data_IF_821579978885
#
_entry.id   IF_821579978885
#
_cell.length_a   1.000
_cell.length_b   1.000
_cell.length_c   1.000
_cell.angle_alpha   90.00
_cell.angle_beta   90.00
_cell.angle_gamma   90.00
#
_symmetry.space_group_name_H-M   'P 1'
#
loop_
_entity.id
_entity.type
_entity.pdbx_description
1 polymer ?
#
# COMPACT_ATOMS: atom_id res chain seq x y z
N UNK A 1 2.13 41.43 -0.21
CA UNK A 1 1.35 40.58 0.48
C UNK A 1 0.84 41.23 1.39
N UNK A 2 -0.98 41.02 2.09
CA UNK A 2 -0.85 42.17 3.03
C UNK A 2 -1.30 40.76 4.35
N UNK A 3 -0.09 40.73 4.51
CA UNK A 3 0.32 40.02 6.19
C UNK A 3 -0.79 40.33 7.22
N UNK A 4 -1.36 41.51 7.32
CA UNK A 4 -2.53 41.45 8.73
C UNK A 4 -3.52 41.69 8.25
N UNK A 5 -4.06 41.44 6.71
CA UNK A 5 -5.52 40.71 6.29
C UNK A 5 -5.14 39.69 6.42
N UNK A 6 -4.22 38.88 6.03
CA UNK A 6 -4.35 37.30 6.17
C UNK A 6 -4.41 37.28 7.96
N UNK A 7 -3.66 37.92 8.62
CA UNK A 7 -3.52 36.98 10.29
C UNK A 7 -5.45 37.43 10.50
N UNK A 8 -5.70 38.61 10.44
CA UNK A 8 -7.50 38.47 10.86
C UNK A 8 -8.29 37.31 10.30
N UNK A 9 -7.85 36.80 9.41
CA UNK A 9 -8.78 36.33 8.76
C UNK A 9 -8.19 34.37 9.16
N UNK A 10 -7.06 34.66 9.50
CA UNK A 10 -6.23 33.07 10.22
C UNK A 10 -7.50 33.54 11.52
N UNK A 11 -6.86 34.36 12.34
CA UNK A 11 -7.96 34.25 13.82
C UNK A 11 -8.96 34.08 13.52
N UNK A 12 -10.18 34.02 12.79
CA UNK A 12 -11.23 34.43 12.04
C UNK A 12 -11.48 32.81 12.19
N UNK A 13 -10.88 31.87 11.70
CA UNK A 13 -11.10 30.59 10.99
C UNK A 13 -10.13 29.67 11.40
N UNK A 14 -9.17 29.63 12.63
CA UNK A 14 -8.53 28.81 12.99
C UNK A 14 -8.92 27.49 13.75
N UNK A 15 -9.72 27.48 13.43
CA UNK A 15 -10.59 26.20 13.92
C UNK A 15 -11.23 25.13 12.53
N UNK A 16 -10.85 25.79 11.37
CA UNK A 16 -11.72 25.42 9.62
C UNK A 16 -10.72 24.95 8.72
N UNK A 17 -10.00 23.92 8.58
CA UNK A 17 -8.85 23.68 8.08
C UNK A 17 -8.85 23.87 6.57
N UNK A 18 -10.03 23.64 6.09
CA UNK A 18 -10.24 24.28 4.89
C UNK A 18 -10.14 25.21 4.71
N UNK A 19 -10.99 26.04 5.07
CA UNK A 19 -11.09 27.76 5.59
C UNK A 19 -9.65 28.25 5.37
N UNK A 20 -8.99 27.81 6.53
CA UNK A 20 -7.44 28.46 6.42
C UNK A 20 -6.61 28.07 5.02
N UNK A 21 -6.41 26.64 4.39
CA UNK A 21 -5.91 26.59 3.40
C UNK A 21 -6.05 27.43 2.41
N UNK A 22 -7.33 27.74 2.07
CA UNK A 22 -8.16 28.80 1.65
C UNK A 22 -7.54 30.13 1.81
N UNK A 23 -7.27 30.54 2.40
CA UNK A 23 -6.93 32.12 3.07
C UNK A 23 -5.51 31.91 2.96
N UNK A 24 -4.57 30.83 3.03
CA UNK A 24 -2.84 30.91 3.25
C UNK A 24 -3.05 30.75 1.29
N UNK A 25 -3.29 29.90 0.89
CA UNK A 25 -3.31 29.82 -0.39
C UNK A 25 -3.47 30.84 -1.24
N UNK A 26 -4.73 31.62 -0.70
CA UNK A 26 -5.23 32.96 -2.01
C UNK A 26 -4.22 34.28 -1.49
N UNK A 27 -3.68 34.43 0.05
CA UNK A 27 -3.35 35.17 0.71
C UNK A 27 -1.39 35.76 0.04
N UNK A 28 -1.40 34.12 0.11
CA UNK A 28 0.45 33.94 -0.81
C UNK A 28 0.42 33.83 -1.74
N UNK A 29 -0.87 34.12 -2.52
CA UNK A 29 -0.95 33.53 -3.95
C UNK A 29 0.10 32.36 -4.27
N UNK A 30 0.12 30.93 -3.71
CA UNK A 30 0.61 30.02 -3.80
C UNK A 30 0.13 28.98 -4.74
N UNK A 31 0.63 28.34 -5.42
CA UNK A 31 0.00 26.82 -5.76
C UNK A 31 -0.14 25.88 -4.90
N UNK A 32 0.37 25.75 -4.10
CA UNK A 32 0.11 24.34 -2.78
C UNK A 32 0.66 25.66 -1.35
N UNK A 33 -0.42 24.88 -0.87
CA UNK A 33 -0.12 24.86 0.94
C UNK A 33 -0.63 23.51 1.69
N UNK A 34 0.76 23.12 2.48
CA UNK A 34 0.93 21.91 3.43
C UNK A 34 0.33 22.68 4.88
N UNK A 35 -0.70 22.49 5.66
CA UNK A 35 -0.59 22.32 6.88
C UNK A 35 -0.48 21.40 8.07
N UNK A 36 0.67 21.67 8.45
CA UNK A 36 1.01 20.42 9.31
C UNK A 36 1.36 20.59 10.81
N UNK A 37 0.10 19.54 11.21
CA UNK A 37 0.20 19.75 12.91
C UNK A 37 0.73 18.53 13.25
N UNK A 38 0.88 18.81 14.42
CA UNK A 38 2.21 17.32 15.17
C UNK A 38 1.26 16.55 15.78
N UNK A 39 1.61 15.63 15.70
CA UNK A 39 0.85 14.14 16.29
C UNK A 39 1.85 13.88 17.67
N UNK A 40 2.06 13.91 18.74
CA UNK A 40 2.56 13.90 19.80
C UNK A 40 2.76 11.65 20.05
N UNK A 41 1.63 11.44 20.03
CA UNK A 41 1.64 10.19 20.24
C UNK A 41 2.22 9.24 18.86
N UNK A 42 1.89 9.76 17.74
CA UNK A 42 2.93 9.35 16.61
C UNK A 42 4.59 9.71 16.17
N UNK A 43 4.42 10.74 17.13
CA UNK A 43 5.47 11.64 16.80
C UNK A 43 6.07 12.16 15.15
N UNK A 44 4.91 12.26 14.66
CA UNK A 44 4.69 12.75 13.68
C UNK A 44 4.20 14.21 13.12
N UNK A 45 4.47 14.48 11.87
CA UNK A 45 3.49 15.67 11.26
C UNK A 45 2.70 15.29 10.14
N UNK A 46 1.21 15.88 10.23
CA UNK A 46 0.38 15.82 9.28
C UNK A 46 -0.58 16.53 9.05
N UNK A 47 -0.81 16.49 7.13
CA UNK A 47 -1.49 17.71 6.88
C UNK A 47 -3.04 16.91 6.91
N UNK A 48 -3.95 17.12 6.83
CA UNK A 48 -5.15 16.77 7.22
C UNK A 48 -5.85 17.02 5.33
N UNK A 49 -5.76 17.74 5.00
CA UNK A 49 -5.86 18.44 3.13
C UNK A 49 -5.10 16.90 2.34
N UNK A 50 -3.91 17.46 2.20
CA UNK A 50 -3.41 16.38 0.97
C UNK A 50 -2.89 15.05 1.82
N UNK A 51 -3.29 14.70 3.31
CA UNK A 51 -2.59 13.83 3.69
C UNK A 51 -1.26 13.32 3.92
N UNK A 52 -0.36 13.95 4.02
CA UNK A 52 1.28 14.21 4.09
C UNK A 52 1.21 14.02 5.45
N UNK A 53 2.31 12.76 5.39
CA UNK A 53 2.58 12.93 6.60
C UNK A 53 4.28 12.60 6.63
N UNK A 54 4.84 12.85 8.16
CA UNK A 54 6.28 13.24 8.04
C UNK A 54 6.54 12.52 9.56
N UNK A 55 7.44 11.69 9.98
CA UNK A 55 7.75 11.44 11.03
C UNK A 55 9.26 11.75 11.04
N UNK A 56 8.78 12.36 12.81
CA UNK A 56 10.03 13.41 13.53
C UNK A 56 11.36 12.50 13.14
N UNK A 57 11.76 11.25 13.15
CA UNK A 57 12.81 10.31 12.84
C UNK A 57 13.56 10.81 11.85
N UNK A 58 12.82 11.28 10.72
CA UNK A 58 13.11 11.50 9.19
C UNK A 58 13.80 12.84 8.97
N UNK A 59 13.42 13.85 9.95
CA UNK A 59 13.77 15.59 10.31
C UNK A 59 15.04 15.28 10.66
N UNK A 60 15.75 15.74 9.20
CA UNK A 60 17.78 15.87 9.76
C UNK A 60 18.30 16.92 8.60
N UNK A 61 19.23 17.27 9.04
CA UNK A 61 19.80 18.35 8.34
C UNK A 61 20.02 18.03 6.23
N UNK A 62 19.23 16.93 5.66
CA UNK A 62 19.08 16.63 4.67
C UNK A 62 18.29 16.87 3.80
N UNK A 63 17.05 17.35 4.68
CA UNK A 63 15.98 18.61 4.02
C UNK A 63 15.77 19.80 4.44
N UNK A 64 14.92 20.69 3.96
CA UNK A 64 14.49 22.07 4.16
C UNK A 64 13.86 21.83 5.09
N UNK A 65 12.39 20.96 5.44
CA UNK A 65 12.18 20.58 6.12
C UNK A 65 12.30 20.84 7.89
N UNK A 66 13.61 19.34 7.39
CA UNK A 66 14.57 18.95 8.25
C UNK A 66 14.79 20.01 8.92
N UNK A 67 15.65 20.82 8.31
CA UNK A 67 16.59 22.18 8.79
C UNK A 67 15.99 23.05 9.44
N UNK A 68 14.36 23.19 8.88
CA UNK A 68 13.80 24.09 10.08
C UNK A 68 13.00 23.44 11.05
N UNK A 69 12.67 22.32 11.12
CA UNK A 69 12.66 21.84 12.78
C UNK A 69 13.60 21.59 12.99
N UNK A 70 15.01 21.66 12.84
CA UNK A 70 15.68 21.52 13.72
C UNK A 70 16.48 22.93 13.96
N UNK A 71 16.89 23.61 13.29
CA UNK A 71 16.94 25.26 13.71
C UNK A 71 15.52 25.67 14.22
N UNK A 72 14.79 25.27 13.97
CA UNK A 72 13.82 26.21 14.59
C UNK A 72 13.45 27.62 13.74
N UNK A 73 13.26 27.57 12.11
CA UNK A 73 13.80 28.95 11.82
C UNK A 73 13.18 28.36 10.44
N UNK A 74 12.60 29.54 10.22
CA UNK A 74 11.77 30.11 8.75
C UNK A 74 13.07 30.01 7.09
N UNK A 75 12.55 29.70 6.29
CA UNK A 75 13.39 29.27 5.34
C UNK A 75 12.58 29.71 4.12
N UNK A 76 12.65 30.50 3.09
CA UNK A 76 12.38 30.55 2.04
C UNK A 76 13.31 30.77 0.86
N UNK A 77 13.01 29.89 0.19
CA UNK A 77 13.61 29.34 -1.04
C UNK A 77 13.25 29.67 -2.24
N UNK A 78 14.40 30.35 -3.19
CA UNK A 78 14.31 31.13 -3.97
C UNK A 78 13.87 30.17 -5.33
N UNK A 79 14.90 29.16 -5.58
CA UNK A 79 14.68 27.67 -6.37
C UNK A 79 15.49 26.77 -5.78
N UNK A 80 14.48 25.66 -5.97
CA UNK A 80 14.74 24.26 -5.04
C UNK A 80 15.04 23.62 -5.81
N UNK A 81 15.16 23.87 -7.12
CA UNK A 81 16.37 23.21 -7.92
C UNK A 81 17.87 23.20 -8.11
N UNK A 82 18.20 24.06 -7.29
CA UNK A 82 19.93 24.44 -6.76
C UNK A 82 19.64 24.28 -5.43
N UNK A 83 18.86 24.23 -4.69
CA UNK A 83 18.95 24.52 -3.03
C UNK A 83 19.67 23.08 -3.04
N UNK A 84 20.49 23.25 -1.74
CA UNK A 84 21.13 22.55 -0.32
C UNK A 84 21.24 22.71 0.54
N UNK A 85 20.67 21.80 1.66
CA UNK A 85 19.90 20.49 1.39
C UNK A 85 18.70 20.46 1.14
N UNK A 86 18.19 19.75 0.17
CA UNK A 86 16.98 19.65 -0.69
C UNK A 86 16.53 17.74 -0.95
N UNK A 87 15.65 17.40 0.17
CA UNK A 87 15.40 16.03 -0.10
C UNK A 87 13.60 16.20 -0.73
N UNK A 88 13.65 15.87 -1.82
CA UNK A 88 11.91 15.87 -2.58
C UNK A 88 11.48 14.95 -1.77
N UNK A 89 11.76 14.11 -1.17
CA UNK A 89 10.77 13.28 -0.38
C UNK A 89 10.17 13.94 1.00
N UNK A 90 10.51 14.39 1.27
CA UNK A 90 10.61 15.81 2.68
C UNK A 90 9.92 17.05 2.16
N UNK A 91 10.47 17.58 1.62
CA UNK A 91 10.29 19.06 1.21
C UNK A 91 9.08 19.00 -0.20
N UNK A 92 9.13 18.44 -0.99
CA UNK A 92 8.25 18.40 -2.15
C UNK A 92 7.17 16.72 -2.10
N UNK A 93 6.89 16.21 -1.62
CA UNK A 93 6.50 15.10 -1.63
C UNK A 93 5.40 14.57 -2.49
N UNK A 94 4.76 15.68 -3.28
CA UNK A 94 3.79 15.72 -4.64
C UNK A 94 4.56 16.52 -5.60
N UNK A 95 5.80 16.70 -5.65
CA UNK A 95 6.69 17.03 -6.95
C UNK A 95 5.98 17.60 -7.70
N UNK A 96 5.57 19.17 -7.05
CA UNK A 96 5.00 20.21 -7.69
C UNK A 96 5.79 21.05 -8.31
N UNK A 97 5.60 21.10 -10.07
CA UNK A 97 5.92 21.63 -10.19
C UNK A 97 6.08 23.21 -10.05
N UNK A 98 7.17 23.55 -9.25
CA UNK A 98 7.77 24.47 -8.46
C UNK A 98 8.93 24.91 -8.23
N UNK A 99 9.35 26.19 -8.24
CA UNK A 99 10.74 26.77 -8.10
C UNK A 99 10.69 27.07 -6.44
N UNK A 100 9.70 28.09 -6.42
CA UNK A 100 9.90 28.70 -4.81
C UNK A 100 9.33 27.88 -3.52
N UNK A 101 10.15 27.49 -2.75
CA UNK A 101 9.47 27.23 -1.20
C UNK A 101 9.17 28.37 -0.58
N UNK A 102 8.49 28.40 0.59
CA UNK A 102 8.22 29.04 2.53
C UNK A 102 8.07 28.05 3.22
N UNK A 103 9.00 28.08 3.95
CA UNK A 103 8.52 27.10 5.43
C UNK A 103 8.57 28.04 6.37
N UNK A 104 7.53 27.97 7.66
CA UNK A 104 7.09 28.81 8.53
C UNK A 104 6.88 27.68 9.47
N UNK A 105 7.85 26.95 10.44
CA UNK A 105 7.63 26.75 11.90
C UNK A 105 6.83 27.59 12.30
N UNK A 106 5.73 27.00 13.07
CA UNK A 106 5.20 27.54 14.23
C UNK A 106 5.37 27.03 15.82
N UNK A 107 6.12 27.76 16.91
CA UNK A 107 6.74 27.40 18.00
C UNK A 107 6.03 27.70 19.17
N UNK A 108 5.92 26.42 19.96
CA UNK A 108 5.49 26.71 21.78
C UNK A 108 6.26 25.94 22.44
N UNK A 109 6.52 26.69 23.74
CA UNK A 109 8.02 26.61 24.64
C UNK A 109 9.00 26.52 23.93
N UNK A 110 9.63 26.83 22.89
CA UNK A 110 10.52 26.35 22.22
C UNK A 110 10.63 25.33 21.47
N UNK A 111 9.67 24.38 21.40
CA UNK A 111 9.28 23.48 20.20
C UNK A 111 8.33 23.49 18.79
N UNK A 112 8.69 22.54 17.79
CA UNK A 112 7.82 22.94 17.08
C UNK A 112 6.61 22.00 17.18
N UNK A 113 5.64 22.74 17.01
CA UNK A 113 4.10 22.19 16.97
C UNK A 113 3.50 22.15 16.01
N UNK A 114 3.81 23.22 14.53
CA UNK A 114 3.42 22.58 13.28
C UNK A 114 4.21 23.02 12.49
N UNK A 115 3.64 23.68 11.18
CA UNK A 115 4.25 23.86 9.60
C UNK A 115 3.27 24.35 8.90
N UNK A 116 3.61 25.77 8.74
CA UNK A 116 3.17 26.16 7.05
C UNK A 116 4.08 26.11 5.90
N UNK A 117 3.28 25.23 5.21
CA UNK A 117 4.85 24.74 3.91
C UNK A 117 4.21 25.08 2.61
N UNK A 118 4.92 26.11 2.26
CA UNK A 118 4.09 27.13 0.44
C UNK A 118 5.00 27.13 -0.16
N UNK A 119 4.43 26.67 -1.42
CA UNK A 119 4.82 26.06 -2.95
C UNK A 119 4.62 27.19 -3.89
N UNK A 120 5.45 26.89 -4.66
CA UNK A 120 4.97 28.17 -6.11
C UNK A 120 4.74 29.65 -5.68
N UNK A 121 5.01 30.29 -5.22
CA UNK A 121 5.15 32.02 -4.98
C UNK A 121 5.66 32.29 -6.05
N UNK A 122 4.81 33.23 -6.93
CA UNK A 122 5.47 34.04 -7.91
C UNK A 122 6.04 34.86 -7.54
N UNK A 123 5.93 35.86 -6.44
CA UNK A 123 6.99 36.65 -5.71
C UNK A 123 7.02 36.66 -4.80
N UNK A 124 7.47 36.39 -3.69
CA UNK A 124 7.96 36.75 -2.81
C UNK A 124 9.50 37.17 -2.37
N UNK A 125 9.79 38.20 -1.25
CA UNK A 125 11.12 38.65 -1.02
C UNK A 125 11.21 38.38 0.28
N UNK A 126 12.51 38.89 0.95
CA UNK A 126 13.28 38.32 1.79
C UNK A 126 12.28 39.57 3.13
N UNK A 127 12.14 40.59 2.97
CA UNK A 127 11.66 41.72 3.99
C UNK A 127 9.68 40.45 4.11
N UNK A 128 9.80 40.48 3.07
CA UNK A 128 8.44 39.77 3.21
C UNK A 128 8.49 38.28 3.67
N UNK A 129 9.40 37.55 4.07
CA UNK A 129 10.02 36.41 4.94
C UNK A 129 10.06 36.90 6.50
N UNK A 130 10.49 38.44 6.62
CA UNK A 130 10.37 38.85 7.85
C UNK A 130 9.05 39.31 8.25
N UNK A 131 8.16 39.94 7.52
CA UNK A 131 6.86 40.56 7.74
C UNK A 131 5.92 39.02 8.23
N UNK A 132 6.10 37.97 7.44
CA UNK A 132 5.70 37.00 8.20
C UNK A 132 5.28 36.65 9.81
N UNK A 133 6.59 37.21 10.67
CA UNK A 133 6.75 37.14 11.95
C UNK A 133 5.13 37.95 12.16
N UNK A 134 4.89 38.33 11.98
CA UNK A 134 3.27 38.97 12.26
C UNK A 134 2.28 37.80 12.16
N UNK A 135 2.55 36.71 11.61
CA UNK A 135 1.61 35.79 11.87
C UNK A 135 1.57 34.67 12.91
N UNK A 136 2.38 35.07 13.54
CA UNK A 136 2.97 33.78 14.87
C UNK A 136 1.83 33.25 15.38
N UNK A 137 1.25 34.80 16.54
CA UNK A 137 0.10 34.46 17.35
C UNK A 137 -0.88 34.02 16.73
N UNK A 138 -1.33 34.12 15.16
CA UNK A 138 -2.15 33.18 14.68
C UNK A 138 -2.11 31.96 14.31
N UNK A 139 -0.54 31.60 13.71
CA UNK A 139 -0.34 30.40 13.86
C UNK A 139 -0.13 29.45 15.23
N UNK A 140 0.10 29.83 16.10
CA UNK A 140 0.02 29.36 17.45
C UNK A 140 -0.97 29.09 17.95
N UNK A 141 -1.97 29.93 17.76
CA UNK A 141 -3.87 29.57 17.97
C UNK A 141 -4.23 28.03 16.91
N UNK A 142 -3.88 28.49 15.78
CA UNK A 142 -3.82 27.30 14.75
C UNK A 142 -3.72 25.46 15.49
N UNK A 143 -2.20 25.64 15.63
CA UNK A 143 -1.79 24.63 15.74
C UNK A 143 -1.83 24.37 17.47
N UNK A 144 -1.84 25.22 18.50
CA UNK A 144 -2.03 24.48 19.76
C UNK A 144 -3.45 23.77 19.95
N UNK A 145 -5.02 23.86 18.92
CA UNK A 145 -5.63 22.89 19.12
C UNK A 145 -5.08 21.63 18.95
N UNK A 146 -5.18 20.59 19.93
CA UNK A 146 -4.75 19.19 19.82
C UNK A 146 -5.46 18.33 19.01
N UNK A 147 -4.44 17.94 17.65
CA UNK A 147 -5.42 17.61 16.41
C UNK A 147 -4.16 16.32 16.51
N UNK A 148 -5.37 15.06 17.09
CA UNK A 148 -5.02 13.24 16.70
C UNK A 148 -5.40 13.08 15.14
N UNK A 149 -4.28 12.17 14.80
CA UNK A 149 -4.43 11.60 13.42
C UNK A 149 -5.36 10.33 13.71
N UNK A 150 -6.66 10.69 13.29
CA UNK A 150 -7.54 10.06 12.83
C UNK A 150 -7.88 9.18 11.64
N UNK A 151 -7.46 7.49 11.77
CA UNK A 151 -7.60 7.21 10.78
C UNK A 151 -8.74 6.90 10.01
N UNK A 152 -9.02 8.25 9.54
CA UNK A 152 -10.23 8.07 8.88
C UNK A 152 -9.92 7.44 7.39
N UNK A 153 -11.49 6.62 7.23
CA UNK A 153 -11.12 5.54 6.52
C UNK A 153 -11.87 6.43 5.27
N UNK A 154 -12.46 7.75 5.08
CA UNK A 154 -12.96 8.19 3.60
C UNK A 154 -12.22 8.88 2.89
N UNK A 155 -11.30 8.46 1.79
CA UNK A 155 -10.69 9.47 0.96
C UNK A 155 -11.11 9.09 -0.14
N UNK A 156 -12.44 9.92 -0.23
CA UNK A 156 -13.17 10.15 -1.65
C UNK A 156 -12.25 11.88 -1.93
N UNK A 157 -11.37 11.52 -2.90
CA UNK A 157 -10.86 12.30 -3.87
C UNK A 157 -10.22 11.93 -5.11
N UNK A 158 -10.73 12.55 -6.39
CA UNK A 158 -10.23 12.36 -7.42
C UNK A 158 -8.54 12.05 -8.13
N UNK A 159 -8.12 12.57 -7.55
CA UNK A 159 -6.41 13.35 -7.65
C UNK A 159 -5.66 11.79 -6.95
N UNK A 160 -6.36 11.39 -5.67
CA UNK A 160 -6.13 10.20 -5.12
C UNK A 160 -6.11 8.96 -6.11
N UNK A 161 -6.94 8.77 -6.58
CA UNK A 161 -7.77 7.95 -7.36
C UNK A 161 -6.85 7.82 -8.64
N UNK A 162 -6.52 9.05 -8.87
CA UNK A 162 -5.62 8.96 -10.63
C UNK A 162 -4.01 8.50 -10.03
N UNK A 163 -3.76 9.11 -8.94
CA UNK A 163 -2.19 9.00 -8.61
C UNK A 163 -2.15 7.48 -8.39
N UNK A 164 -3.11 6.80 -7.12
CA UNK A 164 -3.14 4.92 -7.48
C UNK A 164 -3.16 4.40 -8.34
N UNK A 165 -4.26 4.84 -9.62
CA UNK A 165 -3.59 4.51 -10.96
C UNK A 165 -2.57 4.65 -11.75
N UNK A 166 -1.92 5.47 -11.63
CA UNK A 166 -0.16 5.41 -12.06
C UNK A 166 0.44 4.75 -11.18
N UNK A 167 0.29 4.57 -10.00
CA UNK A 167 1.23 3.88 -9.14
C UNK A 167 0.97 2.28 -9.40
N UNK A 168 -0.41 2.10 -9.60
CA UNK A 168 -1.01 0.13 -9.98
C UNK A 168 0.16 -0.15 -11.23
N UNK A 169 -0.27 1.20 -12.66
CA UNK A 169 0.34 1.03 -13.78
C UNK A 169 1.89 0.69 -13.50
N UNK A 170 2.16 1.42 -13.15
CA UNK A 170 3.90 1.59 -13.30
C UNK A 170 4.25 -0.11 -12.44
N UNK A 171 3.61 -0.32 -11.23
CA UNK A 171 3.92 -1.40 -11.20
C UNK A 171 3.92 -2.67 -11.07
N UNK A 172 2.99 -2.92 -12.36
CA UNK A 172 2.68 -3.64 -13.58
C UNK A 172 3.88 -3.56 -14.20
N UNK A 173 3.75 -2.73 -14.87
CA UNK A 173 4.87 -2.50 -15.79
C UNK A 173 6.65 -3.08 -15.44
N UNK A 174 6.31 -2.86 -13.72
CA UNK A 174 7.90 -3.52 -13.24
C UNK A 174 7.80 -4.62 -13.61
N UNK A 175 6.90 -5.44 -13.18
CA UNK A 175 6.76 -6.79 -13.62
C UNK A 175 6.74 -7.60 -14.69
N UNK A 176 6.29 -6.71 -15.83
CA UNK A 176 6.65 -6.61 -17.07
C UNK A 176 8.14 -6.85 -17.61
N UNK A 177 8.78 -5.28 -16.95
CA UNK A 177 10.30 -5.01 -17.82
C UNK A 177 11.31 -6.55 -16.85
N UNK A 178 10.87 -6.60 -15.78
CA UNK A 178 11.16 -8.02 -15.49
C UNK A 178 11.07 -9.52 -15.65
N UNK A 179 9.73 -9.66 -16.88
CA UNK A 179 9.84 -10.74 -17.85
C UNK A 179 10.58 -10.53 -18.49
N UNK A 180 10.89 -8.97 -19.43
CA UNK A 180 11.35 -9.30 -20.49
C UNK A 180 12.79 -9.21 -20.66
N UNK A 181 13.46 -8.74 -19.01
CA UNK A 181 14.55 -9.14 -19.03
C UNK A 181 15.01 -10.64 -18.86
N UNK A 182 14.08 -11.22 -18.41
CA UNK A 182 14.42 -12.47 -17.91
C UNK A 182 14.31 -13.48 -19.17
N UNK A 183 13.68 -12.75 -20.45
CA UNK A 183 13.47 -13.89 -21.16
C UNK A 183 14.09 -12.76 -22.81
N UNK A 184 14.93 -11.76 -22.62
CA UNK A 184 16.04 -11.33 -23.43
C UNK A 184 17.46 -12.33 -23.65
N UNK A 185 17.30 -12.36 -24.63
CA UNK A 185 18.67 -13.39 -25.30
C UNK A 185 19.85 -12.36 -26.31
N UNK A 186 19.23 -11.06 -26.33
CA UNK A 186 20.23 -10.30 -27.37
C UNK A 186 20.46 -8.79 -26.60
N UNK A 187 21.62 -8.75 -26.39
CA UNK A 187 23.16 -7.93 -25.97
C UNK A 187 22.05 -6.26 -25.95
N UNK A 188 21.31 -5.75 -27.31
CA UNK A 188 20.59 -4.77 -27.70
C UNK A 188 19.70 -4.52 -27.41
N UNK A 189 18.51 -5.71 -27.31
CA UNK A 189 17.35 -5.69 -26.37
C UNK A 189 17.63 -5.41 -25.06
N UNK A 190 18.44 -6.11 -24.25
CA UNK A 190 18.78 -5.96 -23.15
C UNK A 190 18.93 -4.73 -22.66
N UNK A 191 20.14 -3.88 -23.18
CA UNK A 191 20.08 -2.28 -22.84
C UNK A 191 18.87 -1.78 -22.50
N UNK A 192 17.94 -1.93 -24.05
CA UNK A 192 16.82 -1.19 -24.64
C UNK A 192 15.78 -1.61 -22.82
N UNK A 193 15.74 -2.86 -22.90
CA UNK A 193 14.87 -3.30 -21.47
C UNK A 193 15.62 -2.07 -20.16
N UNK A 194 16.66 -2.82 -20.08
CA UNK A 194 17.37 -1.94 -18.71
C UNK A 194 16.91 -0.82 -18.51
N UNK A 195 17.39 0.17 -19.78
CA UNK A 195 16.88 1.70 -20.23
C UNK A 195 15.83 1.89 -19.73
N UNK A 196 14.32 1.57 -20.29
CA UNK A 196 13.17 1.11 -20.03
C UNK A 196 12.88 1.06 -18.56
N UNK A 197 13.65 -0.17 -17.99
CA UNK A 197 13.58 -0.26 -16.28
C UNK A 197 14.17 0.58 -15.41
N UNK A 198 15.42 1.36 -15.43
CA UNK A 198 15.73 2.68 -15.14
C UNK A 198 14.90 4.13 -15.77
N UNK A 199 14.50 3.82 -16.32
CA UNK A 199 12.91 5.08 -16.56
C UNK A 199 12.10 5.11 -16.20
N UNK A 200 11.41 3.51 -15.64
CA UNK A 200 10.19 3.43 -14.98
C UNK A 200 10.79 3.28 -13.01
N UNK A 201 12.03 3.10 -13.05
CA UNK A 201 12.36 3.54 -11.50
C UNK A 201 12.54 4.80 -11.17
N UNK A 202 13.04 5.96 -12.52
CA UNK A 202 13.09 7.25 -12.16
C UNK A 202 11.75 7.78 -12.40
N UNK A 203 10.91 7.27 -12.80
CA UNK A 203 8.98 7.66 -12.71
C UNK A 203 8.47 7.47 -11.66
N UNK A 204 8.72 6.42 -11.09
CA UNK A 204 8.63 5.96 -9.84
C UNK A 204 9.17 6.43 -8.57
N UNK A 205 10.16 6.82 -8.74
CA UNK A 205 11.04 7.41 -7.94
C UNK A 205 10.75 9.10 -7.80
N UNK A 206 10.14 9.18 -8.92
CA UNK A 206 9.55 10.84 -9.07
C UNK A 206 8.10 10.80 -8.50
N UNK A 207 7.51 9.87 -8.22
CA UNK A 207 6.07 10.14 -7.93
C UNK A 207 5.33 9.57 -6.40
N UNK A 208 6.45 9.37 -5.53
CA UNK A 208 6.46 9.15 -4.28
C UNK A 208 7.34 9.17 -3.38
N UNK A 209 7.50 9.30 -2.15
CA UNK A 209 8.50 9.05 -0.89
C UNK A 209 8.28 8.90 0.39
N UNK A 210 6.84 8.51 0.47
CA UNK A 210 5.96 7.94 1.71
C UNK A 210 5.14 6.66 1.21
N UNK A 211 6.39 5.77 0.79
CA UNK A 211 5.72 4.98 0.04
C UNK A 211 5.33 3.46 0.92
N UNK A 212 6.27 3.44 2.16
CA UNK A 212 6.01 2.15 3.04
C UNK A 212 4.76 2.80 4.03
N UNK A 213 4.24 4.21 3.85
CA UNK A 213 2.90 4.16 4.58
C UNK A 213 1.92 3.31 3.03
N UNK A 214 1.86 3.92 1.94
CA UNK A 214 1.04 3.43 1.05
C UNK A 214 0.98 2.01 0.76
N UNK A 215 2.13 1.39 0.76
CA UNK A 215 2.08 -0.20 0.72
C UNK A 215 1.49 -0.56 2.04
N UNK A 216 1.66 0.03 3.39
CA UNK A 216 0.93 -0.29 4.15
C UNK A 216 -0.31 0.04 4.27
N UNK A 217 -1.06 0.98 4.02
CA UNK A 217 -2.20 1.79 3.63
C UNK A 217 -2.68 0.55 3.00
N UNK A 218 -1.86 0.11 1.84
CA UNK A 218 -2.72 -0.74 0.54
C UNK A 218 -2.42 -2.30 1.68
N UNK A 219 -1.84 -2.70 1.97
CA UNK A 219 -1.97 -3.95 2.68
C UNK A 219 -3.12 -4.03 4.00
N UNK A 220 -3.37 -2.82 4.45
CA UNK A 220 -4.29 -2.25 5.43
C UNK A 220 -5.26 -2.57 4.74
N UNK A 221 -5.76 -1.49 3.90
CA UNK A 221 -6.89 -1.27 2.79
C UNK A 221 -7.38 -2.72 2.01
N UNK A 222 -6.10 -2.90 1.50
CA UNK A 222 -6.48 -4.35 1.10
C UNK A 222 -7.13 -5.33 2.15
N UNK A 223 -6.68 -4.92 3.14
CA UNK A 223 -7.20 -6.06 4.47
C UNK A 223 -8.32 -5.68 4.77
N UNK A 224 -9.07 -3.90 4.48
CA UNK A 224 -10.32 -3.66 5.03
C UNK A 224 -11.00 -4.17 4.17
N UNK A 225 -10.57 -3.31 2.73
CA UNK A 225 -11.64 -3.40 1.27
C UNK A 225 -11.94 -4.91 1.26
N UNK A 226 -11.02 -6.03 1.57
CA UNK A 226 -11.28 -7.72 1.75
C UNK A 226 -11.78 -7.92 2.97
N UNK A 227 -12.05 -7.43 4.20
CA UNK A 227 -12.77 -7.72 5.58
C UNK A 227 -14.16 -7.68 4.93
N UNK A 228 -14.62 -7.79 3.94
CA UNK A 228 -15.78 -8.53 3.55
C UNK A 228 -16.25 -9.46 3.03
N UNK A 229 -14.47 -10.06 1.80
CA UNK A 229 -14.63 -11.15 1.77
C UNK A 229 -13.73 -11.87 2.17
N UNK A 230 -14.12 -13.49 2.29
CA UNK A 230 -13.35 -14.24 2.85
C UNK A 230 -12.55 -14.97 2.60
N UNK A 231 -11.29 -14.37 3.28
CA UNK A 231 -9.85 -14.94 3.08
C UNK A 231 -9.58 -16.68 3.21
N UNK A 232 -8.59 -17.65 2.31
CA UNK A 232 -8.70 -18.72 2.36
C UNK A 232 -7.29 -19.27 3.01
N UNK A 233 -7.54 -20.06 4.00
CA UNK A 233 -6.46 -20.80 4.10
C UNK A 233 -5.90 -21.89 4.05
N UNK A 234 -4.52 -21.88 3.12
CA UNK A 234 -4.52 -23.45 2.01
C UNK A 234 -3.88 -24.02 3.03
N UNK A 235 -3.93 -25.47 2.04
CA UNK A 235 -2.95 -26.39 2.67
C UNK A 235 -2.24 -26.77 0.63
N UNK A 236 -0.98 -26.71 1.23
CA UNK A 236 -0.25 -27.08 -0.10
C UNK A 236 0.37 -28.89 0.47
N UNK A 237 0.24 -29.50 -0.13
CA UNK A 237 1.03 -31.41 0.43
C UNK A 237 1.37 -31.59 -1.44
N UNK A 238 3.01 -31.61 -1.20
CA UNK A 238 3.63 -32.12 -1.83
C UNK A 238 5.09 -33.08 -1.62
N UNK A 239 5.43 -34.18 -1.88
CA UNK A 239 6.78 -34.55 -1.50
C UNK A 239 8.17 -33.46 -1.95
N UNK A 240 8.05 -32.83 -3.13
CA UNK A 240 9.33 -32.46 -3.41
C UNK A 240 8.64 -31.05 -2.62
N UNK A 241 9.90 -30.77 -1.75
CA UNK A 241 9.82 -29.38 -0.75
C UNK A 241 10.18 -28.10 -2.11
N UNK A 242 10.82 -28.33 -3.23
CA UNK A 242 10.86 -27.32 -4.33
C UNK A 242 9.50 -27.08 -5.21
N UNK A 243 8.62 -27.88 -5.31
CA UNK A 243 7.20 -27.45 -5.71
C UNK A 243 6.51 -26.45 -4.94
N UNK A 244 6.46 -27.28 -3.60
CA UNK A 244 5.81 -26.37 -2.37
C UNK A 244 6.16 -25.26 -2.06
N UNK A 245 7.41 -24.79 -2.23
CA UNK A 245 7.72 -23.91 -2.32
C UNK A 245 7.26 -22.53 -3.49
N UNK A 246 7.84 -23.37 -4.48
CA UNK A 246 7.48 -22.32 -5.52
C UNK A 246 5.76 -21.70 -6.11
N UNK A 247 4.69 -23.02 -5.85
CA UNK A 247 3.51 -22.98 -5.55
C UNK A 247 3.35 -21.75 -4.26
N UNK A 248 3.79 -22.08 -2.86
CA UNK A 248 3.52 -20.91 -2.07
C UNK A 248 4.09 -19.66 -2.70
N UNK A 249 4.91 -19.29 -3.14
CA UNK A 249 5.23 -18.21 -3.45
C UNK A 249 4.67 -17.24 -4.46
N UNK A 250 3.99 -18.22 -5.44
CA UNK A 250 2.38 -17.91 -6.45
C UNK A 250 1.18 -17.56 -5.91
N UNK A 251 1.26 -18.22 -4.63
CA UNK A 251 0.36 -17.73 -4.08
C UNK A 251 -0.36 -16.66 -3.14
N UNK A 252 0.92 -16.47 -2.06
CA UNK A 252 1.28 -15.61 -1.25
C UNK A 252 1.20 -14.20 -2.28
N UNK A 253 1.19 -13.76 -3.71
CA UNK A 253 1.01 -12.95 -4.19
C UNK A 253 -0.22 -12.67 -4.44
N UNK A 254 -1.18 -13.57 -4.22
CA UNK A 254 -2.84 -13.10 -4.58
C UNK A 254 -3.18 -12.54 -2.81
N UNK A 255 -4.26 -11.46 -3.10
CA UNK A 255 -4.44 -10.88 -1.95
C UNK A 255 -5.72 -11.30 -0.68
N UNK A 256 -6.06 -12.37 -1.59
CA UNK A 256 -7.05 -12.95 -0.42
C UNK A 256 -6.36 -14.12 -0.38
N UNK A 257 -5.46 -14.63 0.13
CA UNK A 257 -4.79 -15.69 1.23
C UNK A 257 -4.35 -14.77 2.44
N UNK A 258 -5.08 -15.52 3.65
CA UNK A 258 -4.59 -15.33 4.95
C UNK A 258 -3.18 -16.18 5.30
N UNK A 259 -3.56 -17.61 4.94
CA UNK A 259 -2.38 -18.18 5.64
C UNK A 259 -2.27 -19.60 4.74
N UNK A 260 -1.19 -19.92 4.29
CA UNK A 260 -0.32 -21.27 3.54
C UNK A 260 -0.20 -22.38 4.83
N UNK A 261 -0.77 -23.20 5.28
CA UNK A 261 -0.08 -24.65 6.00
C UNK A 261 0.96 -25.31 4.74
N UNK A 262 1.67 -26.10 4.94
CA UNK A 262 2.54 -26.66 4.34
C UNK A 262 2.50 -28.02 4.84
N UNK A 263 2.71 -29.56 4.21
CA UNK A 263 2.78 -30.86 4.27
C UNK A 263 3.84 -30.90 3.08
N UNK A 264 4.75 -32.66 3.37
CA UNK A 264 5.95 -32.88 2.60
C UNK A 264 5.21 -34.59 2.56
N UNK A 265 4.86 -35.14 2.92
CA UNK A 265 3.41 -36.67 3.02
C UNK A 265 2.12 -36.37 3.21
N UNK A 266 1.62 -37.90 2.28
CA UNK A 266 0.19 -37.51 2.87
C UNK A 266 -0.50 -37.33 4.72
N UNK A 267 0.68 -38.11 5.37
CA UNK A 267 0.33 -38.42 7.06
C UNK A 267 0.11 -36.56 7.31
N UNK A 268 1.44 -36.03 7.21
CA UNK A 268 1.38 -34.62 7.61
C UNK A 268 0.26 -33.69 6.89
N UNK A 269 -0.34 -34.14 5.79
CA UNK A 269 -1.21 -33.10 5.06
C UNK A 269 -2.91 -33.63 5.90
N UNK A 270 -2.70 -34.84 6.53
CA UNK A 270 -3.98 -35.73 6.94
C UNK A 270 -3.53 -34.42 8.68
N UNK A 271 -2.84 -34.73 9.48
CA UNK A 271 -2.33 -33.87 10.66
C UNK A 271 -3.05 -32.49 10.28
N UNK A 272 -2.93 -31.68 9.47
CA UNK A 272 -2.80 -30.47 9.22
C UNK A 272 -4.53 -30.37 9.54
N UNK A 273 -4.67 -31.50 8.56
CA UNK A 273 -6.03 -30.98 8.18
C UNK A 273 -7.42 -31.36 9.64
N UNK A 274 -6.47 -32.26 10.30
CA UNK A 274 -7.37 -32.71 11.45
C UNK A 274 -7.40 -31.57 12.11
N UNK A 275 -5.97 -31.27 12.71
CA UNK A 275 -5.72 -29.98 13.76
C UNK A 275 -6.43 -28.69 13.27
N UNK A 276 -7.09 -28.48 12.46
CA UNK A 276 -7.96 -27.27 11.89
C UNK A 276 -9.30 -27.66 11.45
N UNK A 277 -9.54 -28.77 11.98
CA UNK A 277 -11.46 -29.39 11.96
C UNK A 277 -11.95 -28.39 12.88
N UNK A 278 -11.69 -28.05 13.27
CA UNK A 278 -12.87 -27.73 14.27
C UNK A 278 -12.07 -26.47 15.00
N UNK A 279 -11.46 -25.75 14.30
CA UNK A 279 -10.64 -24.39 15.00
C UNK A 279 -11.12 -23.09 14.48
N UNK A 280 -11.19 -22.11 15.14
CA UNK A 280 -11.57 -20.75 14.03
C UNK A 280 -10.66 -20.16 12.98
N UNK A 281 -9.86 -20.93 12.54
CA UNK A 281 -9.42 -21.02 11.30
C UNK A 281 -8.93 -22.22 10.43
N UNK A 282 -10.24 -23.14 9.69
CA UNK A 282 -10.29 -24.17 8.96
C UNK A 282 -9.70 -23.74 7.88
N UNK A 283 -8.80 -24.79 7.07
CA UNK A 283 -8.59 -25.10 6.21
C UNK A 283 -9.82 -25.29 4.74
N UNK A 284 -9.51 -23.88 3.69
CA UNK A 284 -10.93 -23.54 3.37
C UNK A 284 -10.43 -24.08 1.48
N UNK A 285 -9.25 -24.56 1.51
CA UNK A 285 -8.37 -25.01 0.22
C UNK A 285 -7.33 -26.25 0.18
N UNK A 286 -6.92 -27.48 -0.35
CA UNK A 286 -6.03 -28.01 -0.51
C UNK A 286 -6.16 -28.24 -1.78
N UNK A 287 -4.30 -28.23 -1.83
CA UNK A 287 -3.67 -28.44 -3.14
C UNK A 287 -2.98 -29.36 -2.95
N UNK A 288 -3.39 -30.74 -3.25
CA UNK A 288 -2.55 -32.19 -2.75
C UNK A 288 -1.88 -32.89 -4.18
N UNK A 289 -1.13 -32.90 -4.35
CA UNK A 289 -0.10 -33.66 -5.07
C UNK A 289 -0.48 -35.24 -5.22
N UNK A 290 -0.84 -36.15 -6.25
CA UNK A 290 -1.39 -36.76 -6.27
C UNK A 290 -0.41 -38.54 -5.64
N UNK A 291 0.86 -38.27 -6.29
CA UNK A 291 2.55 -38.96 -5.52
C UNK A 291 2.73 -38.54 -4.28
N UNK A 292 2.50 -38.91 -2.89
CA UNK A 292 3.09 -38.95 -1.93
C UNK A 292 3.21 -39.82 -1.23
N UNK A 293 4.50 -40.11 0.01
CA UNK A 293 4.83 -40.66 0.68
C UNK A 293 3.49 -41.51 1.59
N UNK A 294 3.06 -42.32 2.15
CA UNK A 294 2.57 -42.47 3.34
C UNK A 294 0.71 -42.48 2.94
N UNK A 295 0.52 -41.26 2.23
CA UNK A 295 -1.15 -42.01 1.43
C UNK A 295 -1.14 -40.76 -0.01
N UNK A 296 -1.84 -41.25 -0.86
CA UNK A 296 -2.11 -40.57 -2.08
C UNK A 296 -2.80 -39.62 -1.81
N UNK A 297 -2.54 -38.23 -2.97
CA UNK A 297 -3.43 -37.74 -2.66
C UNK A 297 -5.08 -37.48 -3.09
N UNK A 298 -5.27 -38.94 -3.96
CA UNK A 298 -6.61 -39.19 -4.36
C UNK A 298 -7.11 -40.22 -3.04
N UNK A 299 -5.94 -40.67 -1.96
CA UNK A 299 -6.71 -41.49 -0.22
C UNK A 299 -7.39 -39.81 0.12
N UNK A 300 -6.77 -39.01 0.38
CA UNK A 300 -6.83 -37.86 1.28
C UNK A 300 -8.45 -37.23 0.49
N UNK A 301 -8.49 -36.65 -1.08
CA UNK A 301 -9.33 -36.12 -1.29
C UNK A 301 -10.62 -36.81 -0.68
N UNK A 302 -10.64 -38.65 -1.47
CA UNK A 302 -11.80 -39.39 -0.93
C UNK A 302 -12.16 -39.01 0.30
N UNK A 303 -11.15 -38.88 1.50
CA UNK A 303 -11.42 -39.25 2.75
C UNK A 303 -12.35 -37.34 2.86
N UNK A 304 -11.79 -36.70 2.36
CA UNK A 304 -12.41 -35.17 2.86
C UNK A 304 -13.82 -35.26 2.06
N UNK A 305 -14.08 -35.92 1.38
CA UNK A 305 -15.49 -35.57 0.46
C UNK A 305 -16.12 -36.64 1.74
N UNK A 306 -15.97 -37.47 1.91
CA UNK A 306 -17.10 -38.79 2.96
C UNK A 306 -17.11 -37.86 4.01
N UNK A 307 -16.60 -37.16 4.31
CA UNK A 307 -16.53 -36.09 5.99
C UNK A 307 -17.21 -35.14 6.50
N UNK A 308 -16.48 -34.40 4.97
CA UNK A 308 -17.35 -33.14 4.81
C UNK A 308 -18.55 -32.62 3.96
N UNK A 309 -19.43 -31.83 4.30
CA UNK A 309 -20.17 -31.31 2.80
C UNK A 309 -19.72 -30.30 1.45
N UNK A 310 -20.24 -31.05 0.41
CA UNK A 310 -19.91 -30.39 -0.69
C UNK A 310 -19.87 -28.21 -0.58
N UNK A 311 -18.42 -28.32 -0.97
CA UNK A 311 -18.07 -26.76 -0.53
C UNK A 311 -17.66 -26.36 0.41
N UNK A 312 -17.63 -27.44 1.54
CA UNK A 312 -16.68 -26.94 2.71
C UNK A 312 -15.36 -26.83 2.35
N UNK A 313 -14.64 -27.69 2.00
CA UNK A 313 -13.32 -27.64 1.46
C UNK A 313 -13.04 -27.74 -0.16
N UNK A 314 -12.59 -27.11 -0.74
CA UNK A 314 -12.44 -26.72 -2.22
C UNK A 314 -10.81 -27.70 -2.75
N UNK A 315 -10.84 -28.79 -3.21
CA UNK A 315 -9.75 -30.02 -3.14
C UNK A 315 -9.30 -29.74 -4.88
N UNK A 316 -8.03 -28.99 -4.53
CA UNK A 316 -7.29 -28.88 -6.10
C UNK A 316 -5.97 -29.68 -6.08
N UNK A 317 -6.26 -31.34 -7.11
CA UNK A 317 -5.52 -31.69 -7.42
C UNK A 317 -4.02 -30.89 -8.55
N UNK A 318 -3.04 -31.61 -7.84
CA UNK A 318 -1.83 -31.53 -8.24
C UNK A 318 -0.90 -32.70 -9.54
N UNK A 319 -1.11 -32.81 -10.62
CA UNK A 319 -0.69 -33.88 -11.51
C UNK A 319 -0.56 -33.55 -12.67
N UNK A 320 0.38 -34.28 -13.59
CA UNK A 320 0.31 -34.47 -15.26
C UNK A 320 -0.35 -35.64 -15.61
N UNK A 321 -0.62 -36.61 -14.66
CA UNK A 321 -1.43 -37.40 -15.08
C UNK A 321 -2.75 -37.32 -15.80
N UNK A 322 -3.22 -37.55 -17.06
CA UNK A 322 -4.55 -37.77 -17.36
C UNK A 322 -5.39 -38.86 -17.23
N UNK A 323 -4.93 -40.07 -16.73
CA UNK A 323 -5.62 -41.31 -16.56
C UNK A 323 -6.25 -41.03 -14.76
N UNK A 324 -5.22 -40.52 -14.10
CA UNK A 324 -5.61 -40.17 -12.53
C UNK A 324 -6.53 -39.09 -12.46
N UNK A 325 -6.54 -38.03 -13.38
CA UNK A 325 -7.85 -37.09 -13.31
C UNK A 325 -8.81 -37.62 -14.11
N UNK A 326 -8.84 -38.41 -14.97
CA UNK A 326 -10.23 -39.00 -15.18
C UNK A 326 -10.74 -40.33 -14.50
N UNK A 327 -10.20 -40.92 -14.14
CA UNK A 327 -10.39 -41.80 -12.98
C UNK A 327 -11.06 -41.44 -11.13
N UNK A 328 -10.59 -39.80 -11.29
CA UNK A 328 -10.66 -39.12 -10.10
C UNK A 328 -11.85 -37.69 -10.23
N UNK A 329 -12.52 -37.41 -11.19
CA UNK A 329 -12.51 -36.73 -11.42
C UNK A 329 -13.93 -36.03 -10.40
N UNK A 330 -14.52 -37.12 -9.73
CA UNK A 330 -15.84 -36.67 -8.43
C UNK A 330 -14.80 -36.49 -7.53
N UNK A 331 -13.88 -36.55 -7.04
CA UNK A 331 -13.32 -36.49 -5.72
C UNK A 331 -12.72 -34.71 -6.41
N UNK A 332 -11.70 -34.26 -6.80
CA UNK A 332 -11.21 -32.84 -7.02
C UNK A 332 -12.10 -32.01 -7.59
N UNK A 333 -12.03 -30.82 -7.35
CA UNK A 333 -12.90 -29.97 -7.70
C UNK A 333 -12.41 -29.02 -8.70
N UNK A 334 -10.90 -28.79 -8.31
CA UNK A 334 -9.68 -28.57 -9.71
C UNK A 334 -9.03 -29.02 -9.96
N UNK A 335 -8.56 -28.79 -10.96
CA UNK A 335 -6.83 -28.98 -11.08
C UNK A 335 -5.76 -28.52 -11.67
N UNK A 336 -4.77 -28.08 -11.38
CA UNK A 336 -3.30 -27.60 -11.72
C UNK A 336 -2.53 -28.58 -11.98
N UNK A 337 -1.78 -28.17 -13.15
CA UNK A 337 -1.07 -29.15 -14.45
C UNK A 337 0.41 -28.47 -13.58
N UNK A 338 1.50 -29.41 -13.24
CA UNK A 338 2.97 -29.28 -12.97
C UNK A 338 2.90 -29.08 -14.56
N UNK A 339 4.68 -28.27 -14.94
CA UNK A 339 4.76 -27.39 -13.88
C UNK A 339 3.98 -25.98 -13.72
N UNK A 340 3.85 -25.80 -12.44
CA UNK A 340 2.92 -24.38 -12.29
C UNK A 340 3.76 -23.17 -12.93
N UNK A 341 2.60 -22.61 -13.20
CA UNK A 341 2.83 -21.02 -13.95
C UNK A 341 2.08 -20.16 -13.38
N UNK A 342 2.73 -18.63 -13.15
CA UNK A 342 1.63 -17.86 -12.59
C UNK A 342 0.05 -17.66 -12.99
N UNK A 343 -0.25 -17.83 -14.35
CA UNK A 343 -1.60 -18.05 -15.14
C UNK A 343 -1.71 -19.02 -14.54
N UNK A 344 -1.57 -20.11 -14.83
CA UNK A 344 -2.43 -21.19 -14.50
C UNK A 344 -2.92 -21.19 -12.44
N UNK A 345 -2.15 -20.97 -11.65
CA UNK A 345 -2.00 -20.51 -10.42
C UNK A 345 -3.21 -19.60 -9.86
N UNK A 346 -3.33 -18.45 -10.57
CA UNK A 346 -3.78 -17.49 -11.05
C UNK A 346 -5.60 -17.87 -11.38
N UNK A 347 -5.54 -18.73 -12.75
CA UNK A 347 -6.89 -18.67 -13.20
C UNK A 347 -7.35 -20.25 -12.16
N UNK A 348 -7.24 -20.52 -11.88
CA UNK A 348 -7.52 -21.57 -10.41
C UNK A 348 -8.00 -20.95 -9.48
N UNK A 349 -7.22 -19.77 -8.83
CA UNK A 349 -7.58 -18.94 -7.60
C UNK A 349 -8.95 -18.47 -7.48
N UNK A 350 -8.69 -17.46 -9.35
CA UNK A 350 -10.12 -16.87 -9.78
C UNK A 350 -11.34 -17.78 -9.64
N UNK A 351 -11.70 -18.91 -9.98
CA UNK A 351 -13.25 -20.19 -10.23
C UNK A 351 -12.85 -20.01 -8.89
N UNK A 352 -11.95 -20.51 -8.14
CA UNK A 352 -12.28 -20.88 -6.28
C UNK A 352 -12.39 -19.51 -5.73
N UNK A 353 -12.54 -18.15 -6.16
CA UNK A 353 -13.27 -17.06 -6.11
C UNK A 353 -14.53 -16.86 -6.47
N UNK A 354 -14.78 -17.10 -7.37
CA UNK A 354 -15.89 -17.00 -8.20
C UNK A 354 -17.24 -18.52 -7.85
N UNK A 355 -16.75 -19.77 -7.40
CA UNK A 355 -17.74 -20.57 -6.86
C UNK A 355 -17.71 -20.06 -5.48
N UNK A 356 -17.35 -19.76 -4.77
CA UNK A 356 -17.29 -19.56 -3.25
C UNK A 356 -18.40 -18.18 -3.08
N UNK A 357 -18.34 -17.10 -3.86
CA UNK A 357 -18.97 -16.06 -4.06
C UNK A 357 -20.99 -16.87 -4.61
N UNK A 358 -20.90 -17.51 -5.69
CA UNK A 358 -21.99 -18.22 -5.54
C UNK A 358 -23.11 -19.02 -4.80
N UNK A 359 -22.25 -19.97 -4.16
CA UNK A 359 -22.65 -20.62 -3.07
C UNK A 359 -23.21 -19.89 -2.12
N UNK A 360 -23.14 -18.33 -1.72
CA UNK A 360 -23.70 -17.49 -0.77
C UNK A 360 -24.95 -16.44 -1.62
N UNK A 361 -25.23 -16.87 -2.53
CA UNK A 361 -26.40 -16.46 -3.25
C UNK A 361 -27.83 -17.26 -3.38
N UNK A 362 -27.24 -18.72 -2.59
CA UNK A 362 -28.59 -19.36 -2.26
C UNK A 362 -28.62 -19.57 -0.93
N UNK A 363 -29.97 -19.15 -0.21
CA UNK A 363 -30.27 -19.12 1.06
C UNK A 363 -30.25 -20.32 1.20
N UNK A 364 -29.82 -20.96 2.45
CA UNK A 364 -30.11 -22.32 3.05
C UNK A 364 -31.62 -22.08 3.20
N UNK A 365 -32.86 -22.91 2.34
CA UNK A 365 -33.85 -23.26 2.51
C UNK A 365 -33.73 -23.91 3.53
N UNK A 366 -34.37 -23.53 4.69
CA UNK A 366 -34.51 -24.45 5.29
C UNK A 366 -35.65 -25.44 5.44
N UNK A 367 -34.92 -26.93 5.45
CA UNK A 367 -36.21 -27.84 5.35
C UNK A 367 -35.73 -28.80 6.77
#
# INVERSE_FOLDING_TARGET
>A
MDFKAIKEQLDTHYDNVLELHTILKKGFKAKSVDILFYDDTKKAFFDKINQTRIYTKFLNSSSLIGSAYLNRKRYFIEDISTCTPYHTALDNPFKLDVRTMLILPSLHNGEVEGFIRIHGLEYFTQQQLEDTYTLDDALAKIFTQKESIQEDEKIHDNAFVDRMKIFTTISQMKKLYNVLSQNARNQEVEKLIEEGRQNLENIYTYLNPNFEHISKIQQTRQAIDHANERRFNLLIADDLKINVQILKSMLLVDGVVNEIKLAYDGLEAIEVLQNHEDSSDPIHVVFLDHHMPGKSGSEIATQLKSQKSDGEIIIVSITNDKEILENNKEIYDYHLPKPFTKDNVAKIMDKIKSEKLLTYQKPKESL
#
